data_IF_872291856291
#
_entry.id   IF_872291856291
#
_cell.length_a   1.000
_cell.length_b   1.000
_cell.length_c   1.000
_cell.angle_alpha   90.00
_cell.angle_beta   90.00
_cell.angle_gamma   90.00
#
_symmetry.space_group_name_H-M   'P 1'
#
loop_
_entity.id
_entity.type
_entity.pdbx_description
1 polymer ?
#
# COMPACT_ATOMS: atom_id res chain seq x y z
N UNK A 1 -9.81 -4.24 11.90
CA UNK A 1 -9.76 -3.15 12.91
C UNK A 1 -11.59 -3.11 13.81
N UNK A 2 -11.63 -3.84 14.61
CA UNK A 2 -13.33 -3.44 15.16
C UNK A 2 -13.22 -2.32 15.56
N UNK A 3 -12.32 -1.83 16.48
CA UNK A 3 -12.50 -0.21 17.30
C UNK A 3 -12.72 0.91 16.32
N UNK A 4 -11.60 0.57 14.89
CA UNK A 4 -11.68 1.61 13.53
C UNK A 4 -13.65 1.84 13.24
N UNK A 5 -14.05 0.59 12.85
CA UNK A 5 -15.27 -0.03 12.82
C UNK A 5 -16.36 1.11 13.08
N UNK A 6 -15.64 0.49 14.96
CA UNK A 6 -16.92 1.31 15.86
C UNK A 6 -17.00 2.66 15.58
N UNK A 7 -15.60 3.58 15.74
CA UNK A 7 -15.92 4.44 15.83
C UNK A 7 -16.20 5.18 14.23
N UNK A 8 -16.09 4.95 13.56
CA UNK A 8 -16.48 5.40 11.89
C UNK A 8 -17.65 5.15 11.94
N UNK A 9 -18.61 4.17 12.21
CA UNK A 9 -19.81 4.40 12.65
C UNK A 9 -20.79 5.22 13.57
N UNK A 10 -19.79 4.98 14.62
CA UNK A 10 -20.57 6.51 15.09
C UNK A 10 -20.32 7.81 14.76
N UNK A 11 -19.17 8.14 14.33
CA UNK A 11 -18.87 9.25 13.35
C UNK A 11 -19.62 9.56 12.51
N UNK A 12 -20.15 8.63 11.57
CA UNK A 12 -21.57 8.88 11.02
C UNK A 12 -23.11 8.63 10.83
N UNK A 13 -23.26 8.43 11.90
CA UNK A 13 -24.45 8.15 13.11
C UNK A 13 -25.71 9.00 12.62
N UNK A 14 -25.28 10.77 12.31
CA UNK A 14 -26.20 11.62 11.60
C UNK A 14 -26.00 11.99 10.10
N UNK A 15 -25.31 11.12 9.60
CA UNK A 15 -24.77 11.31 8.45
C UNK A 15 -25.80 10.56 7.36
N UNK A 16 -26.79 11.17 6.60
CA UNK A 16 -27.35 10.66 5.82
C UNK A 16 -26.86 10.11 4.53
N UNK A 17 -25.67 10.93 4.07
CA UNK A 17 -24.59 10.05 2.70
C UNK A 17 -23.77 9.73 3.07
N UNK A 18 -23.13 8.96 4.49
CA UNK A 18 -22.11 8.16 4.52
C UNK A 18 -22.60 6.94 5.30
N UNK A 19 -21.92 5.79 4.66
CA UNK A 19 -21.89 4.49 4.76
C UNK A 19 -20.77 3.97 5.25
N UNK A 20 -20.57 3.00 6.43
CA UNK A 20 -19.48 2.28 7.06
C UNK A 20 -19.67 0.96 6.37
N UNK A 21 -18.34 0.25 5.12
CA UNK A 21 -18.92 -0.87 5.07
C UNK A 21 -17.29 -1.59 5.51
N UNK A 22 -17.80 -2.89 6.42
CA UNK A 22 -16.49 -3.48 6.80
C UNK A 22 -16.63 -4.35 5.92
N UNK A 23 -14.94 -4.38 5.04
CA UNK A 23 -14.77 -5.61 4.56
C UNK A 23 -13.45 -6.63 4.87
N UNK A 24 -13.66 -7.95 4.59
CA UNK A 24 -12.53 -8.90 5.05
C UNK A 24 -10.85 -8.35 5.09
N UNK A 25 -10.09 -8.68 5.93
CA UNK A 25 -8.98 -8.09 5.87
C UNK A 25 -7.88 -8.94 5.08
N UNK A 26 -8.30 -9.03 3.81
CA UNK A 26 -7.65 -9.63 2.89
C UNK A 26 -6.72 -8.94 1.69
N UNK A 27 -5.62 -9.30 1.51
CA UNK A 27 -4.68 -8.06 0.39
C UNK A 27 -5.30 -8.55 -0.87
N UNK A 28 -5.64 -8.29 -1.61
CA UNK A 28 -5.20 -6.67 -1.66
C UNK A 28 -6.54 -5.55 -1.66
N UNK A 29 -7.58 -6.38 -0.58
CA UNK A 29 -8.76 -5.46 -0.50
C UNK A 29 -8.98 -4.03 -0.76
N UNK A 30 -7.71 -3.59 -0.10
CA UNK A 30 -7.54 -1.84 0.12
C UNK A 30 -6.84 -1.38 -1.38
N UNK A 31 -6.82 -1.74 -2.11
CA UNK A 31 -6.92 -1.45 -3.88
C UNK A 31 -7.61 -0.78 -3.99
N UNK A 32 -7.10 0.17 -5.00
CA UNK A 32 -8.21 0.98 -5.63
C UNK A 32 -9.50 0.70 -6.24
N UNK A 33 -9.14 -0.55 -7.17
CA UNK A 33 -9.81 -0.97 -8.64
C UNK A 33 -10.56 -1.65 -7.75
N UNK A 34 -9.90 -3.05 -6.57
CA UNK A 34 -10.72 -4.18 -5.87
C UNK A 34 -11.61 -3.22 -4.76
N UNK A 35 -11.18 -2.24 -4.64
CA UNK A 35 -12.25 -1.46 -3.32
C UNK A 35 -13.61 -1.30 -3.88
N UNK A 36 -13.61 -0.55 -5.29
CA UNK A 36 -14.45 -0.31 -5.92
C UNK A 36 -15.32 -1.21 -6.12
N UNK A 37 -14.69 -2.25 -7.00
CA UNK A 37 -15.65 -3.42 -7.38
C UNK A 37 -16.16 -3.80 -6.14
N UNK A 38 -15.74 -4.44 -5.37
CA UNK A 38 -16.06 -4.64 -3.62
C UNK A 38 -17.46 -4.47 -3.06
N UNK A 39 -17.35 -2.99 -3.41
CA UNK A 39 -18.59 -2.40 -2.68
C UNK A 39 -19.59 -1.37 -3.93
N UNK A 40 -19.12 -1.11 -5.13
CA UNK A 40 -19.90 -0.90 -6.14
C UNK A 40 -20.65 -1.72 -7.41
N UNK A 41 -19.85 -2.73 -7.33
CA UNK A 41 -20.42 -3.97 -8.50
C UNK A 41 -19.50 -3.65 -9.86
N UNK A 42 -18.72 -2.13 -9.64
CA UNK A 42 -18.12 -1.57 -10.82
C UNK A 42 -16.75 -1.93 -11.09
N UNK A 43 -16.28 -2.25 -12.64
CA UNK A 43 -15.41 -2.33 -13.06
C UNK A 43 -14.50 -1.36 -13.44
N UNK A 44 -13.12 -0.76 -13.24
CA UNK A 44 -12.34 0.05 -13.71
C UNK A 44 -11.37 -0.27 -15.03
N UNK A 45 -11.72 -0.06 -15.82
CA UNK A 45 -11.00 -0.48 -17.53
C UNK A 45 -9.49 -0.57 -17.07
N UNK A 46 -9.18 -1.24 -17.24
CA UNK A 46 -7.71 -1.25 -17.91
C UNK A 46 -7.07 0.06 -18.21
N UNK A 47 -5.69 0.52 -17.46
CA UNK A 47 -5.02 1.85 -18.51
C UNK A 47 -6.10 2.77 -17.76
N UNK A 48 -7.13 2.71 -16.81
CA UNK A 48 -7.90 3.74 -16.75
C UNK A 48 -7.98 4.20 -15.00
N UNK A 49 -8.68 4.92 -14.85
CA UNK A 49 -8.45 6.15 -13.61
C UNK A 49 -9.68 5.73 -12.87
N UNK A 50 -9.74 5.26 -11.14
CA UNK A 50 -11.43 5.49 -11.06
C UNK A 50 -12.63 6.23 -11.11
N UNK A 51 -11.80 7.20 -11.58
CA UNK A 51 -12.91 8.38 -12.20
C UNK A 51 -13.63 7.37 -13.48
N UNK A 52 -13.07 6.93 -14.46
CA UNK A 52 -13.79 6.34 -15.50
C UNK A 52 -14.76 5.07 -15.13
N UNK A 53 -15.31 4.87 -13.78
CA UNK A 53 -16.02 4.05 -13.23
C UNK A 53 -16.68 5.08 -12.01
N UNK A 54 -16.96 6.54 -12.15
CA UNK A 54 -17.53 7.59 -11.61
C UNK A 54 -17.19 7.31 -10.15
N UNK A 55 -15.91 6.97 -9.60
CA UNK A 55 -15.72 6.59 -8.33
C UNK A 55 -14.09 7.67 -7.80
N UNK A 56 -14.30 8.13 -6.84
CA UNK A 56 -12.80 8.60 -6.05
C UNK A 56 -12.42 8.11 -5.13
N UNK A 57 -11.19 7.70 -4.92
CA UNK A 57 -10.69 6.89 -3.73
C UNK A 57 -9.74 7.39 -2.66
N UNK A 58 -9.67 7.75 -1.65
CA UNK A 58 -8.55 8.39 -0.91
C UNK A 58 -8.83 7.76 -0.04
N UNK A 59 -7.32 8.13 0.72
CA UNK A 59 -6.96 7.39 1.97
C UNK A 59 -7.63 8.20 2.83
N UNK A 60 -7.89 7.66 4.28
CA UNK A 60 -8.21 8.30 5.19
C UNK A 60 -7.40 9.84 5.91
N UNK A 61 -6.30 9.67 5.78
CA UNK A 61 -5.43 10.77 6.01
C UNK A 61 -5.19 12.08 5.16
N UNK A 62 -5.53 11.18 3.91
CA UNK A 62 -5.69 12.76 2.83
C UNK A 62 -7.18 13.14 3.17
N UNK A 63 -8.22 12.37 3.20
CA UNK A 63 -9.63 12.91 3.58
C UNK A 63 -9.72 14.12 4.89
N UNK A 64 -8.96 13.75 6.09
CA UNK A 64 -8.43 14.59 7.28
C UNK A 64 -8.32 15.73 6.55
N UNK A 65 -7.03 15.49 5.91
CA UNK A 65 -6.29 17.06 5.32
C UNK A 65 -7.01 17.51 4.64
N UNK A 66 -7.89 17.03 3.45
CA UNK A 66 -8.57 17.98 2.59
C UNK A 66 -9.22 18.99 3.43
N UNK A 67 -10.26 17.81 4.72
CA UNK A 67 -11.05 18.31 5.44
C UNK A 67 -10.69 19.60 6.75
N UNK A 68 -9.41 19.79 6.81
CA UNK A 68 -8.44 20.73 7.37
C UNK A 68 -8.14 21.47 6.43
N UNK A 69 -8.11 21.30 5.10
CA UNK A 69 -7.54 22.53 4.18
C UNK A 69 -8.96 23.48 3.80
N UNK A 70 -9.73 22.93 3.51
CA UNK A 70 -11.15 23.47 3.06
C UNK A 70 -12.13 23.94 4.55
N UNK A 71 -12.00 23.15 5.33
CA UNK A 71 -12.62 24.34 6.49
C UNK A 71 -11.83 25.32 7.83
N UNK A 72 -10.23 24.83 7.72
CA UNK A 72 -9.87 25.42 8.02
C UNK A 72 -8.46 26.63 7.63
N UNK A 73 -8.76 26.40 6.66
CA UNK A 73 -7.56 26.68 5.31
C UNK A 73 -6.15 26.41 5.66
N UNK A 74 -6.37 24.88 6.36
CA UNK A 74 -4.55 24.50 6.72
C UNK A 74 -3.67 23.49 5.61
N UNK A 75 -3.10 24.15 5.57
CA UNK A 75 -2.34 23.38 3.94
C UNK A 75 -1.52 22.08 4.74
N UNK A 76 -1.53 20.79 3.57
CA UNK A 76 -0.82 19.61 4.55
C UNK A 76 0.86 19.83 4.65
N UNK A 77 1.04 20.37 6.19
CA UNK A 77 2.12 20.28 6.63
C UNK A 77 2.75 19.48 7.41
N UNK A 78 1.50 18.39 7.50
CA UNK A 78 2.53 17.38 8.77
C UNK A 78 1.83 16.17 8.24
N UNK A 79 1.73 15.01 8.83
CA UNK A 79 0.83 13.71 9.02
C UNK A 79 1.55 12.31 9.41
N UNK A 80 0.57 11.53 9.42
CA UNK A 80 1.38 10.38 10.37
C UNK A 80 2.47 9.54 9.93
N UNK A 81 3.08 9.02 10.13
CA UNK A 81 4.03 8.03 9.37
C UNK A 81 4.22 6.93 10.85
N UNK A 82 4.52 5.78 10.34
CA UNK A 82 3.97 4.69 11.30
C UNK A 82 5.93 3.98 10.82
N UNK A 83 6.25 4.02 12.28
CA UNK A 83 7.87 3.17 12.07
C UNK A 83 8.35 2.05 12.78
N UNK A 84 8.02 0.97 11.86
CA UNK A 84 7.94 -0.41 12.81
C UNK A 84 9.18 -1.01 11.87
N UNK A 85 8.80 -2.54 12.36
CA UNK A 85 9.70 -3.59 12.22
C UNK A 85 10.97 -4.14 13.34
N UNK A 86 12.26 -4.06 12.84
CA UNK A 86 13.31 -4.65 13.05
C UNK A 86 13.51 -3.03 14.04
N UNK A 87 12.94 -2.30 14.68
CA UNK A 87 12.97 -1.11 15.40
C UNK A 87 12.82 -1.21 17.04
N UNK A 88 13.74 -0.43 17.70
CA UNK A 88 13.68 -0.91 19.43
C UNK A 88 11.78 -0.60 19.84
N UNK A 89 11.10 0.30 19.56
CA UNK A 89 9.83 0.76 20.27
C UNK A 89 9.42 1.02 18.77
N UNK A 90 8.42 0.17 17.95
CA UNK A 90 7.52 0.73 16.68
C UNK A 90 6.58 2.07 17.61
N UNK A 91 6.86 2.51 16.64
CA UNK A 91 5.51 4.02 17.14
C UNK A 91 5.22 4.79 15.75
N UNK A 92 4.04 5.40 15.81
CA UNK A 92 3.19 6.09 15.28
C UNK A 92 3.80 7.74 15.54
N UNK A 93 4.05 8.33 14.38
CA UNK A 93 4.34 9.83 14.60
C UNK A 93 3.36 10.73 13.75
N UNK A 94 3.30 11.85 14.88
CA UNK A 94 2.96 13.36 13.58
C UNK A 94 4.08 13.89 13.87
N UNK A 95 4.62 13.90 12.26
CA UNK A 95 5.78 14.35 11.77
C UNK A 95 5.57 15.33 10.52
N UNK A 96 6.14 16.67 10.63
CA UNK A 96 6.35 17.95 9.60
C UNK A 96 6.82 17.54 8.29
N UNK A 97 6.46 17.21 7.02
CA UNK A 97 6.76 17.24 5.90
C UNK A 97 8.18 17.95 5.69
N UNK A 98 9.25 17.14 5.40
CA UNK A 98 10.53 17.42 5.49
C UNK A 98 11.33 17.25 6.54
N UNK A 99 10.81 16.48 7.55
CA UNK A 99 11.76 15.91 8.72
C UNK A 99 12.69 14.95 8.21
N UNK A 100 13.89 14.78 8.61
CA UNK A 100 14.76 13.61 8.34
C UNK A 100 13.94 12.25 8.94
N UNK A 101 14.17 11.10 7.96
CA UNK A 101 13.98 9.72 8.65
C UNK A 101 14.42 9.62 9.72
N UNK A 102 15.80 9.99 9.43
CA UNK A 102 17.09 9.36 10.37
C UNK A 102 16.66 9.98 12.37
N UNK A 103 15.91 11.04 12.20
CA UNK A 103 15.08 11.64 13.27
C UNK A 103 14.25 11.17 13.89
N UNK A 104 13.65 10.36 13.38
CA UNK A 104 12.33 9.16 13.58
C UNK A 104 12.88 7.84 14.48
N UNK A 105 13.85 7.80 13.72
CA UNK A 105 14.84 6.08 13.96
C UNK A 105 15.72 6.58 15.41
N UNK A 106 15.76 7.70 15.26
CA UNK A 106 16.69 7.67 16.92
C UNK A 106 15.65 7.56 17.99
N UNK A 107 14.68 8.69 17.57
CA UNK A 107 13.03 8.65 18.99
C UNK A 107 12.57 7.12 18.89
N UNK A 108 12.39 6.10 18.06
CA UNK A 108 12.10 4.79 18.25
C UNK A 108 13.54 3.79 18.88
N UNK A 109 14.56 4.48 19.35
CA UNK A 109 15.87 3.50 19.79
C UNK A 109 17.16 2.89 18.91
N UNK A 110 16.70 3.63 17.81
CA UNK A 110 17.37 2.57 16.60
C UNK A 110 16.63 1.41 16.08
N UNK A 111 17.81 1.21 14.73
CA UNK A 111 17.36 -0.08 14.45
C UNK A 111 17.78 -1.08 15.53
N UNK A 112 17.41 -2.17 15.29
CA UNK A 112 18.17 -3.48 16.24
C UNK A 112 18.80 -4.67 15.09
N UNK A 113 19.62 -5.03 15.87
CA UNK A 113 20.20 -6.47 14.89
C UNK A 113 19.80 -6.97 13.66
N UNK A 114 20.27 -7.41 12.62
CA UNK A 114 19.70 -8.42 12.00
C UNK A 114 18.40 -7.10 10.32
N UNK A 115 18.51 -6.22 10.53
CA UNK A 115 18.13 -5.48 9.78
C UNK A 115 19.12 -5.99 8.55
N UNK A 116 17.80 -6.63 7.37
CA UNK A 116 18.39 -6.61 5.82
C UNK A 116 17.84 -5.94 4.76
N UNK A 117 16.86 -5.35 5.20
CA UNK A 117 15.65 -4.79 4.18
C UNK A 117 15.27 -2.98 4.80
N UNK A 118 15.24 -2.12 4.02
CA UNK A 118 14.72 -1.26 4.42
C UNK A 118 13.36 -1.02 3.38
N UNK A 119 12.32 -0.19 3.95
CA UNK A 119 10.83 -0.49 3.01
C UNK A 119 10.26 1.16 3.34
N UNK A 120 10.29 1.98 2.55
CA UNK A 120 9.66 3.27 2.67
C UNK A 120 7.81 2.79 1.67
N UNK A 121 6.76 3.13 2.58
CA UNK A 121 5.90 2.46 1.97
C UNK A 121 4.99 1.39 3.06
N UNK A 122 3.95 0.54 2.27
CA UNK A 122 3.79 -0.91 3.13
C UNK A 122 5.09 -1.64 2.41
N UNK A 123 4.45 -2.48 3.03
CA UNK A 123 5.41 -4.24 2.79
C UNK A 123 5.54 -4.24 2.11
N UNK A 124 4.70 -4.45 1.15
CA UNK A 124 4.23 -4.86 -0.51
C UNK A 124 4.46 -4.42 -1.82
N UNK A 125 3.91 -3.08 -1.51
CA UNK A 125 4.12 -2.17 -2.37
C UNK A 125 5.11 -1.32 -2.28
N UNK A 126 5.80 -0.59 -0.95
CA UNK A 126 6.60 0.13 -1.08
C UNK A 126 7.77 -0.15 -1.28
N UNK A 127 9.11 1.10 -1.27
CA UNK A 127 9.91 1.14 -1.90
C UNK A 127 11.47 0.76 -1.04
N UNK A 128 12.01 -0.42 -1.58
CA UNK A 128 13.37 -0.23 -0.88
C UNK A 128 14.32 0.59 -1.24
N UNK A 129 14.65 0.98 0.08
CA UNK A 129 15.78 2.15 0.08
C UNK A 129 17.24 1.84 1.07
N UNK A 130 18.02 2.27 0.00
CA UNK A 130 19.80 2.09 0.78
C UNK A 130 20.23 2.82 1.86
N UNK A 131 19.19 4.08 2.20
CA UNK A 131 20.04 5.23 2.71
C UNK A 131 18.59 5.43 3.96
N UNK A 132 18.80 6.27 5.66
CA UNK A 132 17.97 6.67 6.31
C UNK A 132 17.98 8.47 6.32
N UNK A 133 18.96 9.02 5.04
CA UNK A 133 18.66 10.33 4.70
C UNK A 133 17.70 10.31 4.06
N UNK A 134 16.76 10.17 3.84
CA UNK A 134 15.54 11.12 3.40
C UNK A 134 14.63 11.74 4.08
N UNK A 135 13.78 12.73 3.26
CA UNK A 135 13.04 13.67 4.37
C UNK A 135 11.65 12.73 3.98
N UNK A 136 10.74 12.77 5.35
CA UNK A 136 9.53 12.53 5.45
C UNK A 136 8.64 13.37 3.91
N UNK A 137 8.35 12.77 2.94
CA UNK A 137 7.50 13.33 1.87
C UNK A 137 5.92 13.41 2.58
N UNK A 138 5.30 14.41 1.10
CA UNK A 138 3.21 13.90 1.51
C UNK A 138 2.72 12.74 1.43
N UNK A 139 3.58 11.45 0.78
CA UNK A 139 2.99 10.62 0.28
C UNK A 139 4.07 9.44 1.13
N UNK A 140 4.61 10.01 2.15
CA UNK A 140 5.22 9.24 3.14
C UNK A 140 4.45 8.39 4.14
N UNK A 141 3.69 7.21 4.25
CA UNK A 141 2.73 6.85 5.23
C UNK A 141 3.87 6.20 6.38
N UNK A 142 4.67 5.39 6.05
CA UNK A 142 5.77 4.45 6.83
C UNK A 142 6.58 4.05 6.51
N UNK A 143 7.57 3.60 7.65
CA UNK A 143 8.98 2.79 7.45
C UNK A 143 8.56 1.85 7.97
N UNK A 144 9.47 0.32 7.29
CA UNK A 144 9.25 -0.86 7.96
C UNK A 144 10.95 -1.14 7.18
N UNK A 145 11.64 -1.36 9.05
CA UNK A 145 12.81 -2.49 8.57
C UNK A 145 12.83 -3.65 9.11
N UNK A 146 12.93 -4.66 8.22
CA UNK A 146 12.65 -6.43 8.05
C UNK A 146 14.35 -7.01 8.41
N UNK A 147 14.23 -8.52 8.52
CA UNK A 147 15.51 -8.47 9.07
C UNK A 147 15.52 -9.88 7.93
N UNK A 148 15.98 -11.10 8.02
CA UNK A 148 16.41 -12.04 7.11
C UNK A 148 15.05 -12.71 6.49
N UNK A 149 14.43 -12.93 7.33
CA UNK A 149 12.85 -13.27 6.49
C UNK A 149 12.38 -12.27 5.58
N UNK A 150 12.81 -11.55 5.73
CA UNK A 150 12.07 -10.97 4.23
C UNK A 150 13.43 -10.44 2.68
N UNK A 151 14.37 -11.04 2.95
CA UNK A 151 15.23 -11.07 2.03
C UNK A 151 14.47 -12.65 0.94
N UNK A 152 14.37 -12.63 -0.15
CA UNK A 152 14.70 -13.55 -1.03
C UNK A 152 15.32 -14.98 -1.21
N UNK A 153 14.23 -15.97 -0.67
CA UNK A 153 15.05 -17.37 -1.03
C UNK A 153 15.54 -17.32 -2.46
N UNK A 154 16.49 -18.38 -2.50
CA UNK A 154 17.32 -18.40 -3.68
C UNK A 154 16.04 -18.86 -4.51
N UNK A 155 16.25 -18.06 -6.39
CA UNK A 155 14.97 -18.49 -7.38
C UNK A 155 15.38 -19.92 -7.36
N UNK A 156 14.04 -20.89 -7.80
CA UNK A 156 13.49 -21.94 -8.43
C UNK A 156 12.83 -22.51 -9.16
N UNK A 157 13.24 -23.47 -10.02
CA UNK A 157 12.27 -23.66 -11.06
C UNK A 157 10.74 -23.68 -10.66
N UNK A 158 10.11 -23.20 -11.49
CA UNK A 158 8.75 -23.39 -11.14
C UNK A 158 8.06 -24.59 -11.12
N UNK A 159 7.40 -25.34 -10.14
CA UNK A 159 6.85 -26.51 -9.81
C UNK A 159 5.15 -26.18 -10.94
N UNK A 160 4.73 -25.37 -11.72
CA UNK A 160 3.40 -25.18 -11.98
C UNK A 160 2.16 -25.40 -11.15
N UNK A 161 2.25 -25.23 -9.81
CA UNK A 161 1.41 -25.47 -8.79
C UNK A 161 -0.25 -24.58 -9.13
N UNK A 162 0.12 -23.79 -9.71
CA UNK A 162 -1.47 -22.73 -9.87
C UNK A 162 -1.59 -22.02 -8.99
N UNK A 163 -0.43 -21.67 -7.97
CA UNK A 163 -1.12 -20.75 -6.52
C UNK A 163 -1.13 -19.18 -7.12
N UNK A 164 -0.71 -18.73 -7.78
CA UNK A 164 -0.16 -17.66 -8.42
C UNK A 164 -1.45 -17.63 -9.55
N UNK A 165 -1.74 -18.01 -10.13
CA UNK A 165 -3.27 -17.66 -10.60
C UNK A 165 -4.38 -17.54 -9.83
N UNK A 166 -4.21 -18.43 -8.70
CA UNK A 166 -5.56 -18.39 -7.95
C UNK A 166 -5.30 -17.00 -6.90
N UNK A 167 -4.25 -16.57 -6.67
CA UNK A 167 -4.24 -15.97 -5.72
C UNK A 167 -4.25 -14.41 -6.42
N UNK A 168 -4.09 -14.12 -8.22
CA UNK A 168 -3.85 -13.25 -9.08
C UNK A 168 -5.37 -12.85 -8.70
N UNK A 169 -5.76 -11.04 -8.13
CA UNK A 169 -6.97 -10.40 -8.01
C UNK A 169 -7.31 -10.27 -9.46
N UNK A 170 -6.67 -10.09 -10.84
CA UNK A 170 -6.73 -10.11 -12.06
C UNK A 170 -6.79 -11.35 -13.14
N UNK A 171 -6.89 -12.32 -11.92
CA UNK A 171 -7.29 -13.61 -12.80
C UNK A 171 -6.11 -14.01 -13.69
N UNK A 172 -4.53 -13.39 -13.47
CA UNK A 172 -3.79 -12.95 -14.59
C UNK A 172 -2.92 -15.06 -14.26
N UNK A 173 -1.95 -15.13 -15.04
CA UNK A 173 -1.11 -16.22 -14.78
C UNK A 173 0.42 -15.58 -14.72
N UNK A 174 0.53 -15.32 -13.35
CA UNK A 174 2.30 -14.41 -13.38
C UNK A 174 3.23 -15.31 -13.89
N UNK A 175 3.22 -16.46 -13.56
CA UNK A 175 4.50 -17.52 -13.71
C UNK A 175 4.76 -17.62 -15.06
N UNK A 176 3.69 -17.46 -15.71
CA UNK A 176 3.50 -17.88 -17.21
C UNK A 176 4.10 -16.18 -18.41
N UNK A 177 3.63 -15.08 -17.50
CA UNK A 177 4.00 -13.74 -17.83
C UNK A 177 5.35 -13.40 -17.55
N UNK A 178 5.58 -13.99 -16.44
CA UNK A 178 7.40 -13.22 -15.89
C UNK A 178 8.11 -14.70 -16.81
N UNK A 179 7.71 -16.34 -17.18
CA UNK A 179 8.77 -16.59 -18.17
C UNK A 179 8.78 -16.33 -19.51
N UNK A 180 7.87 -15.70 -19.99
CA UNK A 180 7.84 -14.92 -21.45
C UNK A 180 8.75 -13.53 -21.54
N UNK A 181 8.19 -12.67 -20.18
CA UNK A 181 9.28 -11.57 -20.39
C UNK A 181 11.00 -11.93 -20.25
N UNK A 182 11.48 -13.01 -18.85
CA UNK A 182 12.45 -13.77 -18.63
C UNK A 182 13.51 -13.90 -20.00
N UNK A 183 12.71 -14.67 -21.11
CA UNK A 183 12.75 -15.01 -22.52
C UNK A 183 12.77 -14.36 -23.23
N UNK A 184 12.68 -12.62 -22.86
CA UNK A 184 12.30 -12.06 -24.17
C UNK A 184 11.31 -11.57 -24.85
N UNK A 185 10.24 -12.40 -24.70
CA UNK A 185 8.90 -12.81 -25.33
C UNK A 185 7.54 -11.17 -25.01
N UNK A 186 8.11 -10.09 -25.64
CA UNK A 186 7.57 -9.22 -24.55
C UNK A 186 5.58 -8.76 -25.42
N UNK A 187 5.93 -9.17 -26.50
CA UNK A 187 4.40 -9.64 -26.98
C UNK A 187 3.77 -10.98 -26.97
N UNK A 188 4.10 -11.63 -26.49
CA UNK A 188 3.63 -12.68 -25.69
C UNK A 188 3.19 -12.55 -24.17
N UNK A 189 4.32 -11.89 -23.18
CA UNK A 189 3.47 -11.35 -22.11
C UNK A 189 2.64 -9.85 -22.27
N UNK A 190 2.28 -9.80 -23.67
CA UNK A 190 1.04 -8.73 -23.39
C UNK A 190 -0.06 -9.32 -23.66
N UNK A 191 0.43 -10.29 -24.93
CA UNK A 191 -1.00 -10.98 -24.94
C UNK A 191 -1.67 -12.18 -24.13
N UNK A 192 -0.06 -12.08 -23.36
CA UNK A 192 -1.02 -12.98 -21.97
C UNK A 192 -1.12 -12.03 -20.52
N UNK A 193 -2.10 -10.68 -20.97
CA UNK A 193 -2.47 -9.70 -20.48
C UNK A 193 -1.97 -9.29 -18.77
N UNK A 194 0.13 -9.25 -19.43
CA UNK A 194 0.96 -8.39 -18.61
C UNK A 194 0.24 -6.81 -18.30
N UNK A 195 -0.18 -6.34 -19.51
CA UNK A 195 -0.61 -4.67 -19.23
C UNK A 195 -1.94 -4.63 -18.35
N UNK A 196 -2.44 -5.76 -17.75
CA UNK A 196 -3.96 -6.17 -16.95
C UNK A 196 -2.97 -6.25 -15.42
N UNK A 197 -2.14 -6.24 -15.35
CA UNK A 197 -1.05 -6.39 -14.05
C UNK A 197 -1.86 -4.90 -12.85
N UNK A 198 -1.95 -4.73 -11.91
CA UNK A 198 -2.72 -4.07 -11.10
C UNK A 198 -1.62 -3.79 -10.10
N UNK A 199 -0.69 -4.56 -10.35
CA UNK A 199 0.87 -4.08 -9.70
C UNK A 199 1.34 -4.50 -8.06
N UNK A 200 0.07 -5.01 -7.75
CA UNK A 200 -0.01 -5.28 -6.01
C UNK A 200 0.84 -6.19 -4.69
N UNK A 201 2.26 -6.40 -6.01
CA UNK A 201 3.06 -6.97 -4.91
C UNK A 201 3.27 -8.45 -5.35
#
# INVERSE_FOLDING_TARGET
>A
KPDAIAAMREAASDKQNVEVVSLPARYPQGFEKTLIYSLTGRIVPNGKLPSAAKCVVMNVGTCAALSAAVRKGQPLIDRIVTVTGRVAKPTNFRVRIGTPLLDLIDQVGGLTDGVRKLIVGGAMMGNAVSTLNLPITKNFGGFLALGEEAVSAQESACIRCGRCMRACPMKLAPAKIDSLVRHGNYDGAIAAGAMNCMECG
#
